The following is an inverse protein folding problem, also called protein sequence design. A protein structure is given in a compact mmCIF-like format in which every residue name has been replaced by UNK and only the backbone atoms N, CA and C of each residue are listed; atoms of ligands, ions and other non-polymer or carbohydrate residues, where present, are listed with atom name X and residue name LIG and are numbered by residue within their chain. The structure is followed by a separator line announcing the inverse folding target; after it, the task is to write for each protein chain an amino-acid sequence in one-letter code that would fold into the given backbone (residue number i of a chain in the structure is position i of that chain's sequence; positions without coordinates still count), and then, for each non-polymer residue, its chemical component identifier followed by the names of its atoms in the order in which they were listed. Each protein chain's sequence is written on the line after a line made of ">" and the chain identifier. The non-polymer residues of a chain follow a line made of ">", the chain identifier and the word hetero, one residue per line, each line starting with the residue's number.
data_IF_783810376343
#
_entry.id   IF_783810376343
#
_cell.length_a   1.000
_cell.length_b   1.000
_cell.length_c   1.000
_cell.angle_alpha   90.00
_cell.angle_beta   90.00
_cell.angle_gamma   90.00
#
_symmetry.space_group_name_H-M   'P 1'
#
loop_
_entity.id
_entity.type
_entity.pdbx_description
1 polymer ?
#
# COMPACT_ATOMS: atom_id res chain seq x y z
N UNK A 1 -21.72 -7.75 -13.33
CA UNK A 1 -20.19 -7.18 -12.70
C UNK A 1 -20.15 -8.25 -11.93
N UNK A 2 -18.73 -8.54 -12.43
CA UNK A 2 -18.20 -9.71 -11.43
C UNK A 2 -17.59 -9.33 -10.38
N UNK A 3 -18.30 -10.04 -9.32
CA UNK A 3 -18.08 -9.93 -7.72
C UNK A 3 -16.05 -10.09 -6.92
N UNK A 4 -15.62 -10.47 -7.58
CA UNK A 4 -14.16 -11.05 -7.58
C UNK A 4 -13.68 -9.86 -7.42
N UNK A 5 -14.23 -9.40 -9.31
CA UNK A 5 -13.60 -8.04 -9.39
C UNK A 5 -13.78 -6.98 -8.68
N UNK A 6 -15.14 -6.74 -8.34
CA UNK A 6 -15.46 -5.27 -7.23
C UNK A 6 -14.63 -5.65 -6.02
N UNK A 7 -14.42 -6.88 -5.75
CA UNK A 7 -13.54 -7.05 -4.40
C UNK A 7 -12.00 -6.49 -4.50
N UNK A 8 -11.27 -7.14 -5.68
CA UNK A 8 -10.12 -6.64 -6.00
C UNK A 8 -9.92 -5.39 -6.15
N UNK A 9 -10.64 -4.70 -7.19
CA UNK A 9 -11.38 -3.39 -7.15
C UNK A 9 -10.56 -2.28 -5.90
N UNK A 10 -11.87 -2.80 -4.15
CA UNK A 10 -12.09 -2.30 -3.40
C UNK A 10 -10.22 -2.32 -2.46
N UNK A 11 -9.79 -3.82 -2.57
CA UNK A 11 -8.76 -4.05 -2.05
C UNK A 11 -7.32 -2.76 -2.60
N UNK A 12 -7.86 -3.10 -4.25
CA UNK A 12 -6.39 -1.81 -4.78
C UNK A 12 -6.93 -0.26 -3.77
N UNK A 13 -8.04 -0.09 -3.76
CA UNK A 13 -8.64 1.25 -3.13
C UNK A 13 -8.37 1.66 -1.81
N UNK A 14 -8.48 0.72 -1.17
CA UNK A 14 -7.91 0.79 0.18
C UNK A 14 -6.06 0.78 0.62
N UNK A 15 -5.48 0.09 -0.27
CA UNK A 15 -3.94 0.29 -0.56
C UNK A 15 -3.77 1.62 -0.93
N UNK A 16 -3.95 1.85 -2.05
CA UNK A 16 -4.01 3.34 -2.94
C UNK A 16 -4.36 4.72 -1.84
N UNK A 17 -5.22 4.33 -0.99
CA UNK A 17 -5.53 5.59 0.15
C UNK A 17 -4.62 5.55 1.04
N UNK A 18 -4.22 4.23 1.65
CA UNK A 18 -3.00 4.14 2.35
C UNK A 18 -2.01 4.56 2.29
N UNK A 19 -1.30 4.06 0.75
CA UNK A 19 0.07 4.67 0.08
C UNK A 19 0.13 6.31 0.28
N UNK A 20 -0.72 7.22 -0.33
CA UNK A 20 -1.77 8.20 -0.44
C UNK A 20 -0.91 9.05 0.96
N UNK A 21 -2.00 8.87 2.35
CA UNK A 21 -1.87 9.06 3.18
C UNK A 21 -0.14 9.04 4.12
N UNK A 22 0.27 7.97 4.21
CA UNK A 22 1.47 7.56 4.53
C UNK A 22 2.65 8.22 3.87
N UNK A 23 2.64 8.62 2.77
CA UNK A 23 3.80 9.10 1.87
C UNK A 23 3.03 10.35 2.47
N UNK A 24 2.53 10.93 1.99
CA UNK A 24 1.78 12.65 2.28
C UNK A 24 2.69 12.99 3.45
N UNK A 25 1.79 12.52 5.02
CA UNK A 25 2.12 13.06 5.79
C UNK A 25 4.05 12.80 6.44
N UNK A 26 4.64 11.59 5.53
CA UNK A 26 6.19 11.24 5.90
C UNK A 26 6.85 12.43 4.91
N UNK A 27 6.36 12.75 3.75
CA UNK A 27 6.99 13.73 3.29
C UNK A 27 6.88 15.05 3.03
N UNK A 28 5.59 15.39 2.89
CA UNK A 28 4.93 16.69 2.87
C UNK A 28 5.06 17.40 3.66
N UNK A 29 5.87 18.23 4.84
CA UNK A 29 5.92 18.46 5.91
C UNK A 29 5.52 20.00 5.97
N UNK A 30 5.29 20.57 5.12
CA UNK A 30 5.08 21.98 4.87
C UNK A 30 4.07 22.18 3.68
N UNK A 31 3.27 22.77 3.88
CA UNK A 31 2.10 23.30 2.90
C UNK A 31 1.96 24.40 2.39
N UNK A 32 2.79 25.37 2.34
CA UNK A 32 3.35 27.30 2.53
C UNK A 32 3.50 27.15 0.57
N UNK A 33 3.42 26.19 0.02
CA UNK A 33 4.14 26.40 -1.43
C UNK A 33 2.61 25.29 -1.83
N UNK A 34 2.97 25.74 -3.53
CA UNK A 34 1.51 25.28 -3.64
C UNK A 34 2.00 23.98 -4.89
N UNK A 35 3.43 23.83 -4.83
CA UNK A 35 3.80 22.94 -5.48
C UNK A 35 5.12 21.94 -4.59
N UNK A 36 5.33 20.75 -4.93
CA UNK A 36 6.29 19.51 -4.57
C UNK A 36 7.72 20.29 -4.83
N UNK A 37 8.70 20.43 -3.64
CA UNK A 37 10.01 20.30 -4.00
C UNK A 37 10.68 19.01 -4.78
N UNK A 38 11.97 18.82 -5.14
CA UNK A 38 12.32 17.80 -5.29
C UNK A 38 12.43 16.84 -4.70
N UNK A 39 12.87 17.49 -3.73
CA UNK A 39 13.29 16.64 -2.16
C UNK A 39 11.77 15.90 -1.68
N UNK A 40 10.62 16.58 -1.96
CA UNK A 40 9.54 15.74 -1.22
C UNK A 40 8.77 15.01 -2.75
N UNK A 41 9.30 15.34 -3.78
CA UNK A 41 8.74 14.66 -5.28
C UNK A 41 9.70 13.13 -4.73
N UNK A 42 11.19 13.27 -4.58
CA UNK A 42 11.94 11.74 -4.56
C UNK A 42 11.58 11.38 -3.10
N UNK A 43 11.44 11.72 -1.67
CA UNK A 43 10.72 10.80 -0.88
C UNK A 43 9.78 10.24 -1.92
N UNK A 44 8.28 10.72 -1.72
CA UNK A 44 7.46 10.56 -2.65
C UNK A 44 7.48 9.26 -3.42
N UNK A 45 8.45 8.87 -4.02
CA UNK A 45 8.85 7.91 -4.83
C UNK A 45 9.23 6.63 -4.33
N UNK A 46 10.38 6.96 -3.59
CA UNK A 46 11.11 5.95 -2.80
C UNK A 46 10.00 5.43 -1.45
N UNK A 47 9.36 6.46 -0.60
CA UNK A 47 7.76 5.54 0.37
C UNK A 47 7.28 4.88 -0.65
N UNK A 48 6.39 5.31 -1.62
CA UNK A 48 5.65 4.30 -2.53
C UNK A 48 6.58 3.33 -3.02
N UNK A 49 7.66 3.10 -3.54
CA UNK A 49 7.84 1.89 -3.40
C UNK A 49 8.08 1.22 -2.12
N UNK A 50 8.73 1.55 -1.26
CA UNK A 50 8.86 1.03 0.22
C UNK A 50 7.48 0.33 0.58
N UNK A 51 6.18 1.03 0.44
CA UNK A 51 5.21 0.72 1.17
C UNK A 51 4.43 -0.26 0.28
N UNK A 52 4.53 -0.28 -1.15
CA UNK A 52 4.22 -1.41 -2.27
C UNK A 52 5.14 -2.54 -1.35
N UNK A 53 6.20 -2.89 -1.76
CA UNK A 53 7.12 -3.88 -1.66
C UNK A 53 6.59 -4.14 0.03
N UNK A 54 6.58 -3.18 0.65
CA UNK A 54 6.21 -4.07 2.55
C UNK A 54 4.46 -4.78 2.51
N UNK A 55 3.91 -4.02 1.43
CA UNK A 55 2.39 -4.76 1.16
C UNK A 55 2.78 -6.27 0.94
N UNK A 56 3.37 -6.38 -0.45
CA UNK A 56 3.56 -7.59 -1.39
C UNK A 56 4.43 -8.66 -0.02
N UNK A 57 5.06 -8.50 0.91
CA UNK A 57 6.06 -8.95 1.92
C UNK A 57 4.73 -9.84 2.84
N UNK A 58 3.88 -8.62 3.12
CA UNK A 58 3.07 -9.07 4.17
C UNK A 58 1.87 -9.91 3.73
N UNK A 59 1.20 -9.73 2.73
CA UNK A 59 0.18 -10.41 1.79
C UNK A 59 1.00 -12.14 1.56
N UNK A 60 1.83 -11.64 1.25
CA UNK A 60 2.80 -12.94 1.02
C UNK A 60 3.01 -13.82 2.14
N UNK A 61 3.12 -13.47 3.06
CA UNK A 61 3.17 -13.95 4.32
C UNK A 61 1.50 -14.08 5.09
N UNK A 62 1.10 -13.50 4.97
CA UNK A 62 -1.10 -13.70 5.24
C UNK A 62 -1.17 -15.21 4.58
N UNK A 63 -1.22 -15.09 2.76
CA UNK A 63 -1.28 -16.14 2.07
C UNK A 63 -0.38 -17.45 2.68
N UNK A 64 1.04 -17.39 2.86
CA UNK A 64 1.39 -18.72 3.36
C UNK A 64 0.68 -19.12 5.30
N UNK A 65 0.60 -17.87 6.14
CA UNK A 65 -0.41 -18.64 6.86
C UNK A 65 -1.72 -18.98 7.01
N UNK A 66 -2.69 -18.55 6.01
CA UNK A 66 -3.80 -19.06 6.02
C UNK A 66 -3.51 -20.75 4.96
N UNK A 67 -2.50 -21.23 4.39
CA UNK A 67 -2.38 -22.13 3.86
C UNK A 67 -1.67 -23.54 4.87
N UNK A 68 -0.91 -22.95 5.69
CA UNK A 68 -0.85 -24.08 7.00
C UNK A 68 -1.24 -23.84 7.77
N UNK A 69 -2.70 -22.73 8.25
CA UNK A 69 -3.76 -23.57 8.96
C UNK A 69 -4.93 -24.76 8.18
N UNK A 70 -5.55 -24.59 6.47
CA UNK A 70 -5.98 -25.25 6.17
C UNK A 70 -5.43 -27.11 5.67
N UNK A 71 -4.02 -26.61 6.38
CA UNK A 71 -3.06 -28.11 6.51
C UNK A 71 -3.14 -28.98 7.48
N UNK A 72 -3.84 -28.14 8.50
CA UNK A 72 -3.78 -28.74 10.15
C UNK A 72 -5.65 -29.41 10.02
N UNK A 73 -6.19 -28.80 9.24
CA UNK A 73 -7.77 -29.63 9.42
C UNK A 73 -8.33 -30.66 8.82
N UNK A 74 -6.92 -31.50 8.51
CA UNK A 74 -7.11 -32.67 7.73
C UNK A 74 -6.66 -33.84 8.28
#
# INVERSE_FOLDING_TARGET
>A
MNFQVKLESLRIEAMMSGLREECFNSCCKSLSQNELTTDEVNCIDRCSWRYLHTYKIVNDALNRGMHNEKNKTF
#
